data_IF_699657479106
#
_entry.id   IF_699657479106
#
_cell.length_a   1.000
_cell.length_b   1.000
_cell.length_c   1.000
_cell.angle_alpha   90.00
_cell.angle_beta   90.00
_cell.angle_gamma   90.00
#
_symmetry.space_group_name_H-M   'P 1'
#
loop_
_entity.id
_entity.type
_entity.pdbx_description
1 polymer ?
#
# COMPACT_ATOMS: atom_id res chain seq x y z
N UNK A 1 -49.64 -0.95 30.58
CA UNK A 1 -50.58 0.12 31.12
C UNK A 1 -50.88 0.70 32.10
N UNK A 2 -50.74 1.89 32.95
CA UNK A 2 -50.81 3.01 31.74
C UNK A 2 -49.34 3.93 31.68
N UNK A 3 -48.38 4.57 31.06
CA UNK A 3 -49.14 5.25 30.45
C UNK A 3 -49.26 6.99 31.21
N UNK A 4 -48.01 7.86 31.15
CA UNK A 4 -47.90 8.91 31.42
C UNK A 4 -47.69 10.13 30.45
N UNK A 5 -48.02 11.35 29.80
CA UNK A 5 -48.07 11.76 28.19
C UNK A 5 -47.69 12.90 28.75
N UNK A 6 -47.63 13.51 27.58
CA UNK A 6 -46.62 15.49 27.70
C UNK A 6 -45.08 15.70 27.29
N UNK A 7 -44.84 16.17 25.80
CA UNK A 7 -45.25 17.13 25.40
C UNK A 7 -44.66 17.30 24.04
N UNK A 8 -45.50 17.54 22.95
CA UNK A 8 -45.19 18.45 21.46
C UNK A 8 -43.95 19.44 21.62
N UNK A 9 -43.32 20.33 21.37
CA UNK A 9 -43.75 21.46 20.39
C UNK A 9 -42.52 20.90 19.22
N UNK A 10 -43.50 21.97 18.09
CA UNK A 10 -43.11 22.41 16.83
C UNK A 10 -43.15 23.78 16.58
N UNK A 11 -42.22 24.20 15.57
CA UNK A 11 -42.29 25.77 14.94
C UNK A 11 -41.18 25.32 13.84
N UNK A 12 -41.68 24.95 12.59
CA UNK A 12 -42.16 25.37 11.64
C UNK A 12 -41.01 27.18 11.82
N UNK A 13 -41.14 27.30 10.41
CA UNK A 13 -40.71 27.64 8.75
C UNK A 13 -39.83 28.31 8.41
N UNK A 14 -39.13 28.44 7.09
CA UNK A 14 -39.28 28.69 6.22
C UNK A 14 -38.03 28.37 5.14
N UNK A 15 -38.61 28.29 4.02
CA UNK A 15 -38.20 28.22 2.49
C UNK A 15 -38.21 29.52 2.09
N UNK A 16 -37.06 29.52 1.36
CA UNK A 16 -36.75 30.47 -0.38
C UNK A 16 -36.37 29.69 -1.28
N UNK A 17 -37.10 29.50 -2.41
CA UNK A 17 -36.89 29.28 -3.65
C UNK A 17 -37.15 30.85 -4.54
N UNK A 18 -36.16 30.71 -5.20
CA UNK A 18 -36.68 31.18 -6.27
C UNK A 18 -35.62 30.64 -7.60
N UNK A 19 -36.24 30.31 -8.76
CA UNK A 19 -36.18 29.70 -9.72
C UNK A 19 -35.56 30.62 -10.91
N UNK A 20 -34.85 30.19 -12.30
CA UNK A 20 -34.98 30.47 -13.25
C UNK A 20 -35.09 29.42 -13.89
N UNK A 21 -36.46 28.92 -14.74
CA UNK A 21 -36.61 28.05 -16.28
C UNK A 21 -35.92 27.81 -17.34
N UNK A 22 -35.54 27.00 -17.54
CA UNK A 22 -35.41 26.86 -19.37
C UNK A 22 -35.47 25.57 -19.88
N UNK A 23 -36.89 25.26 -20.55
CA UNK A 23 -37.47 24.30 -21.23
C UNK A 23 -36.65 23.86 -22.70
N UNK A 24 -36.02 22.74 -22.80
CA UNK A 24 -35.99 22.40 -24.44
C UNK A 24 -36.48 20.57 -23.74
N UNK A 25 -37.53 19.96 -25.32
CA UNK A 25 -37.43 18.54 -25.18
C UNK A 25 -36.96 17.96 -26.44
N UNK A 26 -36.89 16.94 -25.57
CA UNK A 26 -36.96 15.69 -26.87
C UNK A 26 -35.78 15.29 -27.55
N UNK A 27 -34.85 13.75 -27.28
CA UNK A 27 -35.03 13.04 -28.55
C UNK A 27 -34.45 11.75 -28.02
N UNK A 28 -34.82 10.65 -27.91
CA UNK A 28 -34.07 9.66 -28.01
C UNK A 28 -32.88 9.31 -28.81
N UNK A 29 -31.41 8.55 -28.15
CA UNK A 29 -30.59 7.72 -28.64
C UNK A 29 -29.59 7.37 -27.89
N UNK A 30 -29.23 6.66 -28.05
CA UNK A 30 -28.07 5.68 -27.33
C UNK A 30 -26.82 6.73 -27.22
N UNK A 31 -26.19 7.38 -26.30
CA UNK A 31 -25.00 8.12 -27.08
C UNK A 31 -23.69 7.50 -26.78
N UNK A 32 -23.09 7.16 -28.37
CA UNK A 32 -21.93 6.38 -28.43
C UNK A 32 -20.74 7.51 -27.68
N UNK A 33 -19.92 6.49 -27.05
CA UNK A 33 -18.43 6.56 -26.81
C UNK A 33 -17.77 7.67 -27.96
N UNK A 34 -17.37 9.06 -27.20
CA UNK A 34 -16.89 9.79 -28.26
C UNK A 34 -15.15 9.91 -27.30
N UNK A 35 -14.35 9.01 -28.55
CA UNK A 35 -12.80 9.70 -28.28
C UNK A 35 -12.47 10.98 -28.76
N UNK A 36 -12.21 12.10 -27.66
CA UNK A 36 -11.80 12.99 -28.69
C UNK A 36 -10.15 13.21 -27.80
N UNK A 37 -9.50 13.62 -28.48
CA UNK A 37 -7.56 13.07 -28.45
C UNK A 37 -7.72 14.76 -28.98
N UNK A 38 -7.03 15.40 -27.88
CA UNK A 38 -5.85 17.06 -28.17
C UNK A 38 -4.90 16.84 -27.72
N UNK A 39 -3.86 16.79 -28.52
CA UNK A 39 -2.56 16.45 -28.80
C UNK A 39 -2.04 17.92 -28.92
N UNK A 40 -1.44 18.97 -28.18
CA UNK A 40 -0.43 20.00 -28.15
C UNK A 40 0.91 19.72 -28.05
N UNK A 41 2.17 19.70 -29.03
CA UNK A 41 3.44 19.28 -28.64
C UNK A 41 3.85 19.96 -27.87
N UNK A 42 4.78 19.70 -26.71
CA UNK A 42 5.76 19.72 -25.54
C UNK A 42 6.88 19.77 -25.53
N UNK A 43 7.89 20.17 -25.69
CA UNK A 43 9.02 20.47 -25.64
C UNK A 43 9.60 19.12 -25.28
N UNK A 44 10.99 18.75 -25.72
CA UNK A 44 11.73 17.63 -25.19
C UNK A 44 12.23 17.95 -23.23
N UNK A 45 12.33 18.97 -23.14
CA UNK A 45 12.01 19.54 -21.55
C UNK A 45 11.25 18.74 -20.58
N UNK A 46 10.12 18.10 -20.85
CA UNK A 46 9.08 17.82 -20.51
C UNK A 46 8.97 15.74 -19.84
N UNK A 47 9.37 15.34 -20.33
CA UNK A 47 9.74 13.91 -19.95
C UNK A 47 10.34 13.39 -18.76
N UNK A 48 11.38 13.94 -18.44
CA UNK A 48 12.34 13.78 -17.35
C UNK A 48 11.47 14.52 -15.91
N UNK A 49 11.20 15.54 -16.24
CA UNK A 49 10.53 16.29 -15.20
C UNK A 49 8.77 15.39 -14.70
N UNK A 50 8.21 14.84 -15.71
CA UNK A 50 6.77 14.29 -15.44
C UNK A 50 7.46 13.19 -14.84
N UNK A 51 7.93 12.38 -15.53
CA UNK A 51 8.80 10.94 -14.73
C UNK A 51 9.31 10.82 -12.94
N UNK A 52 9.77 12.21 -12.83
CA UNK A 52 10.34 12.50 -11.42
C UNK A 52 9.22 12.89 -11.00
N UNK A 53 8.04 13.83 -11.44
CA UNK A 53 6.90 14.19 -10.25
C UNK A 53 5.99 13.12 -10.26
N UNK A 54 5.85 12.39 -11.26
CA UNK A 54 4.54 11.31 -11.09
C UNK A 54 5.83 9.79 -9.95
N UNK A 55 6.74 9.89 -9.68
CA UNK A 55 7.45 9.13 -8.82
C UNK A 55 7.74 9.75 -7.47
N UNK A 56 7.83 11.04 -7.51
CA UNK A 56 7.56 11.91 -6.85
C UNK A 56 6.17 12.04 -5.88
N UNK A 57 4.95 11.92 -6.78
CA UNK A 57 3.30 11.94 -5.87
C UNK A 57 3.67 10.53 -5.66
N UNK A 58 3.92 9.18 -6.00
CA UNK A 58 4.06 7.75 -5.41
C UNK A 58 4.61 7.75 -4.48
N UNK A 59 5.59 8.20 -4.09
CA UNK A 59 6.80 8.16 -3.14
C UNK A 59 6.15 9.11 -1.92
N UNK A 60 5.48 10.30 -2.10
CA UNK A 60 4.52 11.46 -1.59
C UNK A 60 3.49 10.65 -0.57
N UNK A 61 2.69 9.37 -1.41
CA UNK A 61 1.80 8.35 -1.16
C UNK A 61 2.13 7.63 -0.33
N UNK A 62 3.55 6.87 -0.73
CA UNK A 62 4.08 6.07 0.02
C UNK A 62 4.60 6.80 1.59
N UNK A 63 4.83 7.38 1.92
CA UNK A 63 4.99 8.25 3.15
C UNK A 63 3.98 9.02 3.74
N UNK A 64 2.85 9.23 3.62
CA UNK A 64 1.57 9.46 4.25
C UNK A 64 0.88 7.95 4.35
N UNK A 65 1.50 7.21 3.75
CA UNK A 65 1.23 5.66 4.52
C UNK A 65 1.35 5.69 5.98
N UNK A 66 2.19 6.03 6.66
CA UNK A 66 2.87 6.13 7.87
C UNK A 66 2.55 7.14 8.44
N UNK A 67 1.59 8.33 7.89
CA UNK A 67 1.00 9.16 8.43
C UNK A 67 -0.32 8.77 8.93
N UNK A 68 -1.43 9.07 8.16
CA UNK A 68 -2.51 8.44 7.82
C UNK A 68 -3.01 6.93 7.16
N UNK A 69 -2.88 5.72 7.82
CA UNK A 69 -3.31 4.50 6.64
C UNK A 69 -4.27 3.91 7.93
N UNK A 70 -4.49 2.53 6.91
CA UNK A 70 -5.02 1.16 8.10
C UNK A 70 -4.15 0.93 8.96
N UNK A 71 -2.92 1.25 8.67
CA UNK A 71 -2.15 0.19 9.59
C UNK A 71 -1.35 1.45 10.82
N UNK A 72 -1.45 2.70 10.80
CA UNK A 72 -1.58 4.12 11.42
C UNK A 72 -2.83 3.94 12.87
N UNK A 73 -3.81 3.99 11.74
CA UNK A 73 -5.12 3.77 12.74
C UNK A 73 -5.51 2.35 13.59
N UNK A 74 -4.55 1.09 13.03
CA UNK A 74 -4.46 0.40 13.87
C UNK A 74 -3.24 -0.01 15.01
N UNK A 75 -2.15 1.05 14.72
CA UNK A 75 -1.49 1.08 16.17
C UNK A 75 -1.73 2.29 16.74
N UNK A 76 -2.87 3.31 16.99
CA UNK A 76 -3.25 4.34 17.58
C UNK A 76 -4.58 3.51 18.50
N UNK A 77 -5.35 2.67 17.58
CA UNK A 77 -6.10 2.04 18.73
C UNK A 77 -5.91 0.96 19.47
N UNK A 78 -4.37 0.43 19.08
CA UNK A 78 -3.71 -0.81 19.94
C UNK A 78 -2.99 0.19 21.22
N UNK A 79 -2.77 1.23 21.01
CA UNK A 79 -2.02 1.55 22.02
C UNK A 79 -3.53 2.68 22.52
N UNK A 80 -4.04 3.00 22.24
CA UNK A 80 -5.30 3.63 23.33
C UNK A 80 -6.17 2.42 23.45
N UNK A 81 -6.09 1.21 23.46
CA UNK A 81 -6.52 0.14 24.35
C UNK A 81 -5.94 -0.43 25.07
N UNK A 82 -4.82 -0.50 25.39
CA UNK A 82 -3.20 -0.83 26.02
C UNK A 82 -4.24 -0.50 27.71
N UNK A 83 -5.18 -1.27 28.37
CA UNK A 83 -4.79 -1.53 29.84
C UNK A 83 -3.48 -1.23 30.44
N UNK A 84 -2.95 -2.11 29.95
CA UNK A 84 -1.68 -2.43 30.82
C UNK A 84 -0.68 -1.37 30.60
N UNK A 85 -0.87 -0.62 29.23
CA UNK A 85 0.25 0.30 29.08
C UNK A 85 -0.56 2.27 29.88
N UNK A 86 -1.65 2.14 30.00
CA UNK A 86 -2.45 3.16 30.38
C UNK A 86 -2.02 2.74 31.73
N UNK A 87 -2.52 1.66 32.48
CA UNK A 87 -2.13 1.40 34.12
C UNK A 87 -0.51 1.61 34.29
N UNK A 88 0.72 0.96 33.76
CA UNK A 88 1.49 1.45 34.10
C UNK A 88 2.18 3.09 34.03
N UNK A 89 2.09 3.67 33.17
CA UNK A 89 1.91 5.51 32.86
C UNK A 89 0.90 5.52 33.97
N UNK A 90 -0.02 5.70 34.36
CA UNK A 90 -0.92 5.72 35.22
C UNK A 90 0.28 6.15 36.93
N UNK A 91 0.76 4.75 37.05
CA UNK A 91 1.57 4.66 38.20
C UNK A 91 3.21 5.12 38.02
N UNK A 92 3.03 5.51 36.83
CA UNK A 92 4.66 6.11 36.51
C UNK A 92 6.00 4.72 36.53
N UNK A 93 5.40 3.62 36.20
CA UNK A 93 6.27 2.33 36.10
C UNK A 93 6.53 2.07 35.04
N UNK A 94 7.94 2.77 35.03
CA UNK A 94 8.69 2.31 33.92
C UNK A 94 8.90 1.23 32.96
N UNK A 95 9.02 0.23 33.70
CA UNK A 95 9.28 -0.96 33.55
C UNK A 95 8.35 -1.70 33.12
N UNK A 96 7.09 -1.58 33.58
CA UNK A 96 5.53 -2.10 33.42
C UNK A 96 5.29 -1.12 31.56
N UNK A 97 5.52 0.11 31.76
CA UNK A 97 5.58 0.29 30.46
C UNK A 97 6.17 0.42 29.28
N UNK A 98 7.65 -0.60 29.45
CA UNK A 98 8.34 -0.79 28.42
C UNK A 98 7.77 -2.35 28.17
N UNK A 99 7.60 -2.67 29.05
CA UNK A 99 7.20 -4.32 28.91
C UNK A 99 5.83 -4.06 27.80
N UNK A 100 4.81 -3.14 28.51
CA UNK A 100 3.39 -3.12 27.51
C UNK A 100 4.13 -2.95 25.80
N UNK A 101 4.87 -1.73 25.82
CA UNK A 101 5.23 -1.51 25.12
C UNK A 101 5.95 -1.95 23.87
N UNK A 102 6.63 -3.01 24.38
CA UNK A 102 6.86 -4.14 23.54
C UNK A 102 6.20 -5.38 23.50
N UNK A 103 4.89 -5.28 24.25
CA UNK A 103 3.95 -6.30 23.69
C UNK A 103 3.21 -5.81 21.94
N UNK A 104 2.98 -4.28 22.77
CA UNK A 104 2.25 -3.49 21.31
C UNK A 104 3.33 -3.48 19.98
N UNK A 105 4.60 -3.68 20.25
CA UNK A 105 5.86 -3.73 18.93
C UNK A 105 5.59 -5.43 18.39
N UNK A 106 5.09 -6.49 19.44
CA UNK A 106 5.21 -7.37 19.10
C UNK A 106 3.78 -7.46 17.98
N UNK A 107 2.63 -6.90 17.95
CA UNK A 107 1.57 -6.66 17.19
C UNK A 107 1.93 -6.14 15.52
N UNK A 108 3.44 -6.09 15.44
CA UNK A 108 3.92 -5.80 13.90
C UNK A 108 3.47 -4.55 13.05
N UNK A 109 2.39 -4.26 14.28
CA UNK A 109 1.70 -2.53 13.47
C UNK A 109 2.54 -1.54 13.56
N UNK A 110 2.97 -1.38 14.48
CA UNK A 110 4.59 0.25 14.57
C UNK A 110 5.64 -0.43 14.63
N UNK A 111 7.04 -0.04 14.49
CA UNK A 111 7.86 -0.05 14.30
C UNK A 111 8.85 0.37 15.49
N UNK A 112 8.51 1.43 15.97
CA UNK A 112 9.38 2.66 17.24
C UNK A 112 7.81 3.12 17.99
N UNK A 113 7.79 3.00 19.64
CA UNK A 113 6.63 3.42 20.27
C UNK A 113 7.87 4.38 21.62
N UNK A 114 7.30 5.37 22.13
CA UNK A 114 7.74 6.38 22.92
C UNK A 114 6.68 6.96 24.32
N UNK A 115 7.03 6.69 25.51
CA UNK A 115 5.75 7.14 25.93
C UNK A 115 6.41 7.47 27.51
N UNK A 116 5.75 9.11 27.44
CA UNK A 116 5.75 9.72 28.50
C UNK A 116 4.76 9.87 29.48
N UNK A 117 5.07 10.86 30.74
CA UNK A 117 4.28 11.39 31.74
C UNK A 117 4.91 12.32 32.39
N UNK A 118 3.95 13.93 32.22
CA UNK A 118 4.85 14.81 33.04
C UNK A 118 5.89 15.31 32.41
N UNK A 119 6.21 14.59 30.88
CA UNK A 119 7.57 15.09 30.90
C UNK A 119 8.91 13.92 30.78
N UNK A 120 8.63 12.69 31.76
CA UNK A 120 9.10 11.97 31.76
C UNK A 120 9.32 10.98 30.82
N UNK A 121 10.36 10.02 29.88
CA UNK A 121 10.57 9.44 29.75
C UNK A 121 9.97 7.61 30.44
N UNK A 122 8.88 7.21 29.98
CA UNK A 122 8.71 6.18 30.95
C UNK A 122 9.21 5.01 29.74
N UNK A 123 8.90 5.13 28.31
CA UNK A 123 9.35 3.80 27.81
C UNK A 123 9.84 4.04 26.19
N UNK A 124 10.82 3.80 25.71
CA UNK A 124 11.09 3.96 24.72
C UNK A 124 11.54 2.57 23.76
N UNK A 125 10.77 2.28 23.12
CA UNK A 125 10.89 0.52 22.62
C UNK A 125 11.01 0.22 20.95
N UNK A 126 11.68 -0.29 20.26
CA UNK A 126 11.32 -0.54 18.79
C UNK A 126 12.85 0.41 17.95
N UNK A 127 12.59 0.93 17.42
CA UNK A 127 13.18 1.68 16.07
C UNK A 127 14.13 2.78 16.96
N UNK A 128 15.22 2.97 16.81
CA UNK A 128 15.66 4.44 17.29
C UNK A 128 15.37 5.63 16.48
N UNK A 129 15.68 5.66 15.22
CA UNK A 129 14.95 6.44 14.40
C UNK A 129 13.81 6.01 13.77
N UNK A 130 13.45 7.02 12.86
CA UNK A 130 11.90 6.57 11.84
C UNK A 130 11.38 7.98 11.62
N UNK A 131 10.36 7.30 11.04
CA UNK A 131 9.86 8.53 9.99
C UNK A 131 7.90 8.44 10.44
N UNK A 132 7.61 9.91 9.67
CA UNK A 132 6.10 10.08 10.19
C UNK A 132 5.71 9.83 12.09
N UNK A 133 5.93 10.82 12.95
CA UNK A 133 5.51 10.78 14.05
C UNK A 133 4.03 10.31 14.22
N UNK A 134 3.47 9.90 14.96
CA UNK A 134 2.61 9.61 15.42
C UNK A 134 2.42 9.79 16.78
N UNK A 135 1.65 11.03 16.87
CA UNK A 135 1.38 11.80 18.75
C UNK A 135 -0.24 11.54 18.97
N UNK A 136 0.00 11.63 20.13
CA UNK A 136 -1.45 11.14 20.79
C UNK A 136 -1.39 10.94 22.37
N UNK A 137 -2.24 10.80 23.33
CA UNK A 137 -2.38 10.71 24.41
C UNK A 137 -2.88 9.19 25.05
N UNK A 138 -1.99 9.12 26.22
CA UNK A 138 -2.83 7.69 26.84
C UNK A 138 -3.70 8.18 28.23
N UNK A 139 -4.85 7.66 28.21
CA UNK A 139 -5.95 7.66 28.82
C UNK A 139 -5.91 6.40 29.96
N UNK A 140 -6.24 6.89 30.90
CA UNK A 140 -6.33 5.87 32.27
C UNK A 140 -7.74 5.44 32.49
N UNK A 141 -7.76 4.38 33.27
CA UNK A 141 -9.45 4.05 33.57
C UNK A 141 -10.64 5.33 33.73
N UNK A 142 -10.52 6.34 34.46
CA UNK A 142 -11.50 7.46 34.56
C UNK A 142 -11.27 8.13 33.54
N UNK A 143 -10.66 7.48 32.44
CA UNK A 143 -10.95 8.69 31.51
C UNK A 143 -10.21 10.14 30.81
N UNK A 144 -9.71 9.95 32.10
CA UNK A 144 -8.34 10.85 32.68
C UNK A 144 -7.05 11.04 31.74
N UNK A 145 -6.64 12.02 31.22
CA UNK A 145 -5.06 11.50 30.55
C UNK A 145 -4.12 11.36 31.45
N UNK A 146 -3.44 10.28 31.46
CA UNK A 146 -2.11 9.67 32.44
C UNK A 146 -0.79 9.97 31.92
N UNK A 147 -0.96 10.21 30.36
CA UNK A 147 0.28 10.64 29.54
C UNK A 147 0.61 10.76 27.78
N UNK A 148 1.38 10.86 26.94
CA UNK A 148 1.25 10.90 26.15
C UNK A 148 2.48 9.80 25.17
N UNK A 149 2.12 9.73 23.70
CA UNK A 149 2.87 8.73 23.08
C UNK A 149 3.43 9.32 22.10
N UNK A 150 4.63 8.88 21.51
CA UNK A 150 5.04 9.21 20.09
C UNK A 150 5.42 7.74 19.59
N UNK A 151 4.96 7.45 18.37
CA UNK A 151 4.81 6.60 17.85
C UNK A 151 5.71 6.29 16.15
N UNK A 152 5.87 5.36 15.81
CA UNK A 152 5.90 5.36 14.58
C UNK A 152 5.83 3.80 13.60
N UNK A 153 5.12 4.09 12.19
CA UNK A 153 5.18 2.65 11.86
C UNK A 153 6.30 2.32 10.84
N UNK A 154 7.29 3.71 10.39
CA UNK A 154 8.75 3.73 9.60
C UNK A 154 9.50 3.20 10.32
N UNK A 155 10.47 2.23 10.45
CA UNK A 155 11.30 2.13 10.81
C UNK A 155 12.38 2.84 9.75
N UNK A 156 13.94 2.88 10.20
CA UNK A 156 15.35 3.47 9.67
C UNK A 156 15.05 2.84 8.23
N UNK A 157 14.85 2.00 7.59
CA UNK A 157 14.58 1.73 6.26
C UNK A 157 13.67 1.72 5.25
N UNK A 158 12.70 1.38 6.31
CA UNK A 158 10.88 0.53 5.57
C UNK A 158 10.90 1.86 4.64
N UNK A 159 10.63 2.93 4.65
CA UNK A 159 10.43 4.21 3.23
C UNK A 159 11.12 3.78 2.32
N UNK A 160 12.41 3.65 2.67
CA UNK A 160 13.42 3.66 1.68
C UNK A 160 13.41 2.43 0.63
N UNK A 161 12.77 1.35 1.09
CA UNK A 161 13.09 0.22 0.46
C UNK A 161 11.71 -0.05 -0.19
N UNK A 162 10.56 0.45 0.42
CA UNK A 162 9.59 0.50 0.11
C UNK A 162 9.07 1.42 -1.58
N UNK A 163 10.00 2.54 -1.13
CA UNK A 163 9.25 3.40 -2.38
C UNK A 163 10.68 3.31 -3.37
N UNK A 164 11.80 2.77 -3.23
CA UNK A 164 12.94 1.92 -3.90
C UNK A 164 12.38 1.06 -4.66
N UNK A 165 11.69 0.02 -4.54
CA UNK A 165 11.18 -1.39 -4.70
C UNK A 165 9.87 -1.14 -5.94
N UNK A 166 9.36 -0.07 -5.42
CA UNK A 166 8.34 0.26 -6.62
C UNK A 166 8.29 1.49 -7.58
N UNK A 167 9.47 2.39 -7.38
CA UNK A 167 9.29 3.45 -8.09
C UNK A 167 10.70 3.02 -9.27
N UNK A 168 11.69 1.78 -8.98
CA UNK A 168 12.72 1.66 -8.99
C UNK A 168 13.71 3.14 -9.22
N UNK A 169 13.55 3.97 -8.67
CA UNK A 169 14.44 4.99 -8.25
C UNK A 169 14.74 5.08 -6.81
N UNK A 170 15.99 5.48 -6.75
CA UNK A 170 16.93 6.15 -5.53
C UNK A 170 16.26 6.38 -4.43
N UNK A 171 15.59 6.20 -3.70
CA UNK A 171 15.07 6.89 -1.97
C UNK A 171 16.37 7.35 -1.00
N UNK A 172 16.45 9.09 -0.63
CA UNK A 172 17.20 9.65 -0.01
C UNK A 172 16.59 10.16 0.98
N UNK A 173 16.67 9.75 2.78
CA UNK A 173 16.32 10.96 3.61
C UNK A 173 16.93 11.92 4.01
N UNK A 174 17.13 13.02 4.44
CA UNK A 174 17.82 14.32 4.48
C UNK A 174 17.44 14.89 5.83
N UNK A 175 18.28 15.33 6.64
CA UNK A 175 17.85 16.13 7.63
C UNK A 175 18.98 17.57 7.23
N UNK A 176 18.08 18.65 6.96
CA UNK A 176 19.73 19.23 6.07
C UNK A 176 20.26 18.96 5.30
N UNK A 177 21.47 19.11 5.43
CA UNK A 177 22.26 18.61 4.25
C UNK A 177 22.97 17.32 4.53
N UNK A 178 22.40 16.88 5.90
CA UNK A 178 22.76 15.31 6.69
C UNK A 178 21.96 14.17 6.35
N UNK A 179 22.93 12.97 5.62
CA UNK A 179 21.61 11.96 4.91
C UNK A 179 21.47 10.88 6.09
N UNK A 180 20.02 10.55 6.43
CA UNK A 180 19.85 9.70 7.33
C UNK A 180 19.84 8.35 6.93
N UNK A 181 19.05 8.10 5.76
CA UNK A 181 18.90 6.92 4.64
C UNK A 181 19.03 7.05 3.02
N UNK A 182 18.99 5.39 2.94
CA UNK A 182 18.88 5.54 1.51
C UNK A 182 20.41 5.51 1.16
N UNK A 183 20.77 4.96 -0.08
CA UNK A 183 21.88 4.16 -0.76
C UNK A 183 22.69 5.02 -1.64
N UNK A 184 22.23 6.04 -1.87
CA UNK A 184 22.85 6.78 -2.86
C UNK A 184 23.23 8.26 -2.37
N UNK A 185 24.35 9.01 -2.53
CA UNK A 185 24.96 10.41 -2.02
C UNK A 185 24.72 11.38 -2.72
N UNK A 186 24.06 12.06 -2.21
CA UNK A 186 23.10 13.50 -2.86
C UNK A 186 24.94 14.29 -2.24
N UNK A 187 25.00 15.66 -2.93
CA UNK A 187 26.17 16.38 -2.00
C UNK A 187 25.38 17.20 -1.08
N UNK A 188 26.15 17.58 -0.30
CA UNK A 188 26.63 18.01 0.89
C UNK A 188 26.30 19.65 1.10
N UNK A 189 24.87 19.78 0.38
CA UNK A 189 24.35 21.29 -0.12
C UNK A 189 22.87 21.32 0.18
N UNK A 190 22.35 21.97 0.18
CA UNK A 190 20.94 22.40 0.23
C UNK A 190 20.47 22.08 -1.35
N UNK A 191 19.65 21.41 -1.28
CA UNK A 191 18.70 21.07 -2.54
C UNK A 191 17.51 21.66 -2.74
N UNK A 192 17.11 22.04 -4.17
CA UNK A 192 16.19 22.57 -4.40
C UNK A 192 14.69 21.26 -3.93
N UNK A 193 12.83 21.35 -4.07
CA UNK A 193 12.43 20.69 -4.62
C UNK A 193 12.53 19.86 -5.95
N UNK A 194 13.36 20.72 -6.52
CA UNK A 194 13.36 19.59 -7.78
C UNK A 194 14.55 20.02 -8.34
N UNK A 195 15.14 18.96 -9.31
CA UNK A 195 16.12 19.75 -10.12
C UNK A 195 17.21 18.48 -10.82
N UNK A 196 18.81 18.81 -11.15
CA UNK A 196 19.41 18.08 -11.68
C UNK A 196 20.74 18.22 -10.69
N UNK A 197 21.44 16.94 -10.64
CA UNK A 197 22.56 16.74 -9.70
C UNK A 197 23.59 16.00 -10.55
N UNK A 198 24.28 16.01 -10.90
CA UNK A 198 25.67 15.30 -11.67
C UNK A 198 26.65 13.95 -10.20
N UNK A 199 26.36 13.37 -10.49
CA UNK A 199 26.97 12.18 -9.38
C UNK A 199 27.88 11.49 -10.23
N UNK A 200 29.21 11.27 -9.58
CA UNK A 200 30.02 10.27 -10.35
C UNK A 200 29.71 10.37 -12.36
N UNK A 201 29.68 11.70 -12.49
CA UNK A 201 29.47 12.24 -14.05
C UNK A 201 28.72 11.82 -14.71
N UNK A 202 27.27 11.18 -13.56
CA UNK A 202 26.35 10.76 -14.65
C UNK A 202 25.09 11.78 -13.64
N UNK A 203 24.61 12.66 -14.69
CA UNK A 203 23.27 13.54 -14.60
C UNK A 203 21.93 12.42 -13.86
N UNK A 204 21.87 13.12 -13.07
CA UNK A 204 20.50 12.40 -11.99
C UNK A 204 19.45 13.51 -11.79
N UNK A 205 18.17 13.20 -11.98
CA UNK A 205 17.54 14.36 -12.13
C UNK A 205 16.34 13.73 -10.54
N UNK A 206 15.94 14.53 -9.67
CA UNK A 206 15.10 14.36 -8.31
C UNK A 206 13.98 15.38 -8.20
N UNK A 207 12.99 14.99 -7.46
CA UNK A 207 12.29 15.14 -6.81
C UNK A 207 12.32 15.10 -5.45
N UNK A 208 11.77 16.13 -4.55
CA UNK A 208 11.88 15.82 -3.20
C UNK A 208 10.48 16.61 -1.99
N UNK A 209 9.82 16.35 -1.20
CA UNK A 209 8.84 16.35 -0.62
C UNK A 209 9.21 16.92 0.69
N UNK A 210 8.87 17.01 1.84
CA UNK A 210 9.02 17.71 3.24
C UNK A 210 8.11 16.37 3.77
N UNK A 211 9.33 15.56 5.10
CA UNK A 211 8.73 14.60 5.82
C UNK A 211 9.00 15.07 7.36
N UNK A 212 8.64 14.43 8.34
CA UNK A 212 9.23 14.37 9.71
C UNK A 212 9.96 13.25 10.37
N UNK A 213 10.81 13.58 11.05
CA UNK A 213 11.31 12.53 11.59
C UNK A 213 10.80 12.04 13.08
N UNK A 214 10.72 11.01 13.19
CA UNK A 214 10.69 10.53 14.73
C UNK A 214 12.24 9.61 15.43
N UNK A 215 12.57 10.06 16.00
CA UNK A 215 11.33 11.13 17.08
C UNK A 215 11.37 12.65 17.13
N UNK A 216 10.48 12.83 17.86
CA UNK A 216 10.56 14.61 18.20
C UNK A 216 10.17 15.43 16.59
N UNK A 217 9.77 14.75 15.56
CA UNK A 217 9.14 15.50 14.95
C UNK A 217 9.67 16.60 14.16
N UNK A 218 11.50 16.72 14.07
CA UNK A 218 12.12 16.95 13.55
C UNK A 218 11.61 17.96 11.58
N UNK A 219 12.22 18.57 10.78
CA UNK A 219 11.78 18.55 9.51
C UNK A 219 12.55 17.84 9.07
N UNK A 220 12.06 17.09 7.73
CA UNK A 220 13.04 16.55 6.90
C UNK A 220 12.88 16.86 5.47
N UNK A 221 13.58 16.44 4.38
CA UNK A 221 13.10 15.65 3.20
C UNK A 221 13.35 14.46 2.58
N UNK A 222 12.70 13.93 1.91
CA UNK A 222 12.79 12.91 1.38
C UNK A 222 13.27 12.83 -0.43
N UNK A 223 13.96 12.48 -0.93
CA UNK A 223 14.15 12.69 -2.36
C UNK A 223 14.15 11.31 -2.98
N UNK A 224 13.67 11.40 -4.50
CA UNK A 224 13.44 10.37 -5.14
C UNK A 224 14.29 11.25 -6.15
N UNK A 225 15.64 10.10 -7.08
CA UNK A 225 16.45 10.53 -7.43
C UNK A 225 16.33 9.60 -8.56
N UNK A 226 17.06 9.75 -9.83
CA UNK A 226 16.85 8.78 -10.95
C UNK A 226 18.08 9.15 -12.31
N UNK A 227 18.87 8.21 -12.89
CA UNK A 227 19.71 8.57 -13.53
C UNK A 227 19.11 8.97 -14.61
N UNK A 228 19.01 10.24 -15.61
CA UNK A 228 18.44 10.43 -16.77
C UNK A 228 18.43 9.58 -17.47
N UNK A 229 19.18 9.00 -17.70
CA UNK A 229 19.24 7.92 -19.16
C UNK A 229 18.33 6.53 -18.45
N UNK A 230 18.07 6.81 -17.32
CA UNK A 230 17.03 5.65 -16.66
C UNK A 230 15.29 6.09 -17.06
N UNK A 231 15.29 7.51 -16.96
CA UNK A 231 14.12 8.09 -17.38
C UNK A 231 13.57 7.90 -18.51
N UNK A 232 14.71 8.11 -19.57
CA UNK A 232 13.86 8.00 -20.65
C UNK A 232 13.60 6.64 -21.24
N UNK A 233 13.60 6.06 -20.89
CA UNK A 233 12.46 4.21 -21.15
C UNK A 233 11.15 4.58 -20.49
N UNK A 234 11.03 5.60 -20.03
CA UNK A 234 9.41 5.78 -19.44
C UNK A 234 8.79 6.86 -20.30
N UNK A 235 9.55 7.83 -21.34
CA UNK A 235 9.44 8.72 -22.06
C UNK A 235 8.37 8.00 -23.10
N UNK A 236 7.23 9.26 -23.31
CA UNK A 236 6.45 8.82 -24.17
C UNK A 236 5.85 9.95 -25.27
N UNK A 237 5.58 10.18 -25.99
CA UNK A 237 5.15 11.19 -26.91
C UNK A 237 4.12 12.66 -26.24
N UNK A 238 4.13 12.37 -24.95
CA UNK A 238 3.17 13.76 -24.41
C UNK A 238 3.54 13.21 -23.37
N UNK A 239 3.37 14.14 -21.75
CA UNK A 239 3.60 14.16 -20.66
C UNK A 239 2.23 12.86 -20.37
N UNK A 240 0.97 12.78 -20.75
CA UNK A 240 0.21 12.24 -20.18
C UNK A 240 0.62 10.82 -20.90
N UNK A 241 0.99 10.47 -21.95
CA UNK A 241 1.20 9.06 -22.08
C UNK A 241 3.00 8.32 -21.24
N UNK A 242 3.37 9.51 -20.86
CA UNK A 242 4.82 9.13 -19.94
C UNK A 242 4.12 8.95 -18.59
N UNK A 243 3.30 9.50 -17.88
CA UNK A 243 2.25 9.66 -16.72
C UNK A 243 1.98 8.02 -16.85
N UNK A 244 1.32 7.64 -17.98
CA UNK A 244 0.88 5.87 -18.17
C UNK A 244 1.93 5.07 -18.20
N UNK A 245 3.26 5.26 -18.55
CA UNK A 245 4.24 4.12 -18.68
C UNK A 245 4.80 4.73 -17.18
N UNK A 246 4.98 5.30 -16.92
CA UNK A 246 5.16 5.56 -15.06
C UNK A 246 4.41 4.42 -14.00
N UNK A 247 3.25 4.99 -13.77
CA UNK A 247 1.92 4.28 -13.00
C UNK A 247 1.79 3.25 -13.73
N UNK A 248 2.11 2.28 -15.00
CA UNK A 248 1.98 1.35 -15.56
C UNK A 248 3.04 0.25 -15.02
N UNK A 249 4.36 0.98 -14.92
CA UNK A 249 5.74 -0.07 -14.22
C UNK A 249 5.02 0.61 -13.15
N UNK A 250 4.87 1.16 -12.08
CA UNK A 250 4.39 0.74 -10.92
C UNK A 250 3.14 -0.19 -10.31
N UNK A 251 2.49 -0.07 -11.24
CA UNK A 251 1.24 -1.29 -10.45
C UNK A 251 2.06 -2.29 -11.05
N UNK A 252 2.91 -2.58 -12.02
CA UNK A 252 3.70 -4.01 -12.42
C UNK A 252 4.75 -4.07 -11.06
N UNK A 253 5.28 -3.65 -10.96
CA UNK A 253 6.36 -3.49 -9.48
C UNK A 253 5.48 -3.73 -8.09
N UNK A 254 4.26 -3.61 -7.70
CA UNK A 254 3.47 -3.76 -7.01
C UNK A 254 2.89 -5.26 -7.01
N UNK A 255 2.41 -5.80 -8.58
CA UNK A 255 2.31 -7.06 -8.42
C UNK A 255 3.64 -8.12 -8.22
N UNK A 256 4.63 -7.50 -8.94
CA UNK A 256 5.69 -8.21 -9.10
C UNK A 256 6.36 -8.51 -7.72
N UNK A 257 5.78 -7.80 -6.48
CA UNK A 257 6.67 -7.52 -5.37
C UNK A 257 5.80 -8.92 -4.40
N UNK A 258 4.57 -9.21 -5.29
CA UNK A 258 3.56 -10.67 -4.62
C UNK A 258 4.44 -11.92 -4.91
N UNK A 259 4.84 -11.52 -6.30
CA UNK A 259 5.60 -12.96 -6.61
C UNK A 259 7.60 -13.42 -6.72
N UNK A 260 7.66 -11.90 -5.92
CA UNK A 260 9.39 -12.08 -5.84
C UNK A 260 9.62 -11.95 -4.02
N UNK A 261 10.72 -11.45 -4.02
CA UNK A 261 11.55 -11.86 -2.96
C UNK A 261 10.82 -11.91 -1.27
N UNK A 262 9.51 -11.01 -1.19
CA UNK A 262 8.57 -11.43 -0.06
C UNK A 262 7.59 -12.19 -0.11
N UNK A 263 7.66 -13.59 -1.24
CA UNK A 263 7.10 -14.64 -1.03
C UNK A 263 8.29 -15.68 -0.73
N UNK A 264 9.42 -15.13 -0.93
CA UNK A 264 10.79 -16.32 -0.48
C UNK A 264 10.56 -16.55 1.12
N UNK A 265 9.97 -16.29 1.83
CA UNK A 265 9.88 -16.32 3.68
C UNK A 265 8.74 -17.38 3.63
N UNK A 266 7.53 -16.94 2.50
CA UNK A 266 6.40 -17.96 2.97
C UNK A 266 6.55 -19.32 2.30
N UNK A 267 8.01 -19.37 0.88
CA UNK A 267 8.16 -20.57 0.51
C UNK A 267 8.84 -21.31 1.35
N UNK A 268 9.85 -20.47 2.09
CA UNK A 268 10.59 -21.48 3.20
C UNK A 268 10.11 -21.87 4.67
N UNK A 269 8.73 -21.52 4.80
CA UNK A 269 7.73 -21.37 6.13
C UNK A 269 7.31 -22.57 6.21
N UNK A 270 6.37 -22.53 4.58
CA UNK A 270 5.15 -23.96 4.17
C UNK A 270 6.48 -25.29 3.48
N UNK A 271 7.71 -24.61 3.02
CA UNK A 271 8.79 -25.94 2.69
C UNK A 271 9.37 -26.55 3.61
N UNK A 272 9.49 -25.89 5.05
CA UNK A 272 9.76 -26.37 6.55
C UNK A 272 8.83 -26.83 7.62
N UNK A 273 7.32 -26.66 7.49
CA UNK A 273 6.54 -27.57 7.76
C UNK A 273 6.38 -28.95 8.36
N UNK A 274 6.87 -29.18 9.15
CA UNK A 274 6.73 -30.48 9.34
C UNK A 274 5.63 -31.46 9.44
N UNK A 275 3.88 -30.53 10.18
CA UNK A 275 2.96 -31.32 9.77
C UNK A 275 2.41 -31.49 8.23
N UNK A 276 2.91 -30.55 7.62
CA UNK A 276 2.28 -30.54 5.98
C UNK A 276 3.55 -31.46 5.35
N UNK A 277 4.75 -31.55 5.59
CA UNK A 277 5.63 -31.85 4.76
C UNK A 277 5.42 -33.98 5.25
N UNK A 278 4.59 -34.23 6.49
CA UNK A 278 4.08 -35.60 6.65
C UNK A 278 3.22 -36.13 6.32
N UNK A 279 2.08 -35.44 6.29
CA UNK A 279 0.85 -35.55 5.13
C UNK A 279 1.16 -35.50 3.98
N UNK A 280 2.12 -34.68 3.44
CA UNK A 280 2.16 -34.96 1.84
C UNK A 280 2.93 -36.45 1.19
N UNK A 281 3.98 -36.93 2.28
CA UNK A 281 4.80 -38.00 2.29
C UNK A 281 3.61 -38.88 2.70
N UNK A 282 2.53 -39.41 3.13
CA UNK A 282 1.64 -39.86 3.69
C UNK A 282 0.58 -39.96 2.79
N UNK A 283 0.87 -38.67 1.47
CA UNK A 283 -0.66 -38.88 0.86
C UNK A 283 -2.02 -38.52 1.72
N UNK A 284 -2.02 -38.16 2.73
CA UNK A 284 -3.16 -37.43 3.29
C UNK A 284 -3.62 -36.60 2.94
N UNK A 285 -4.79 -36.37 2.55
CA UNK A 285 -5.65 -35.39 2.41
C UNK A 285 -5.84 -34.67 3.38
N UNK A 286 -6.66 -35.35 4.73
CA UNK A 286 -7.03 -34.81 5.79
C UNK A 286 -6.31 -33.94 6.60
N UNK A 287 -4.85 -34.62 6.50
CA UNK A 287 -3.49 -33.80 7.57
C UNK A 287 -3.36 -32.59 6.22
N UNK A 288 -3.16 -32.84 5.28
CA UNK A 288 -2.72 -32.20 4.36
C UNK A 288 -3.58 -30.80 4.62
N UNK A 289 -4.52 -30.79 4.64
CA UNK A 289 -5.65 -29.35 4.82
C UNK A 289 -5.65 -28.93 6.14
N UNK A 290 -5.48 -29.79 7.48
CA UNK A 290 -5.31 -29.01 8.12
C UNK A 290 -4.08 -28.55 8.70
N UNK A 291 -2.93 -28.79 8.29
CA UNK A 291 -1.49 -28.11 7.76
C UNK A 291 -2.06 -27.22 7.44
N UNK A 292 -2.48 -26.97 6.18
CA UNK A 292 -2.57 -26.01 5.35
C UNK A 292 -3.12 -24.76 6.30
N UNK A 293 -4.34 -25.28 6.84
CA UNK A 293 -5.01 -24.41 7.31
C UNK A 293 -4.73 -23.70 8.68
N UNK A 294 -3.54 -24.29 9.38
CA UNK A 294 -2.48 -23.77 10.16
C UNK A 294 -1.60 -23.06 9.58
N UNK A 295 -1.44 -22.94 8.23
CA UNK A 295 -0.40 -22.05 7.71
C UNK A 295 -1.13 -20.99 6.81
N UNK A 296 -2.24 -20.65 7.14
CA UNK A 296 -3.10 -19.38 6.18
C UNK A 296 -3.15 -18.33 7.39
N UNK A 297 -1.95 -17.94 7.82
CA UNK A 297 -1.79 -16.72 8.46
C UNK A 297 -0.55 -16.07 8.19
N UNK A 298 -0.38 -14.99 8.65
CA UNK A 298 0.80 -14.18 8.60
C UNK A 298 1.22 -13.95 7.04
N UNK A 299 0.48 -13.31 6.03
CA UNK A 299 0.75 -13.34 4.42
C UNK A 299 0.60 -14.73 3.64
N UNK A 300 0.09 -15.45 4.18
CA UNK A 300 -0.11 -16.47 3.13
C UNK A 300 -1.46 -16.38 2.88
N UNK A 301 -2.12 -16.29 1.79
CA UNK A 301 -3.56 -16.25 1.76
C UNK A 301 -4.60 -17.47 0.54
N UNK A 302 -2.96 -18.10 -0.11
CA UNK A 302 -4.09 -19.40 -0.12
C UNK A 302 -2.71 -20.77 -0.81
N UNK A 303 -2.64 -21.63 -0.32
CA UNK A 303 -1.60 -22.62 -0.59
C UNK A 303 -2.78 -23.66 -1.13
N UNK A 304 -1.86 -24.59 -1.81
CA UNK A 304 -2.80 -25.86 -2.73
C UNK A 304 -1.33 -26.84 -3.22
N UNK A 305 -1.29 -28.15 -2.61
CA UNK A 305 -0.73 -28.58 -2.28
C UNK A 305 -0.76 -30.28 -3.76
N UNK A 306 0.08 -30.61 -4.07
CA UNK A 306 -0.50 -32.16 -5.00
C UNK A 306 0.72 -32.77 -4.64
N UNK A 307 0.88 -34.08 -5.14
CA UNK A 307 1.90 -35.06 -4.85
C UNK A 307 1.33 -36.13 -6.22
N UNK A 308 2.24 -36.74 -6.92
CA UNK A 308 2.39 -37.88 -8.02
C UNK A 308 1.08 -37.39 -8.68
N UNK A 309 0.98 -36.27 -9.60
CA UNK A 309 0.27 -35.93 -10.31
C UNK A 309 -1.33 -35.38 -9.23
N UNK A 310 -1.59 -35.50 -8.46
CA UNK A 310 -3.02 -35.75 -7.18
C UNK A 310 -3.11 -34.91 -6.55
N UNK A 311 -4.13 -34.04 -6.32
CA UNK A 311 -4.42 -32.90 -5.67
C UNK A 311 -4.77 -33.66 -4.36
N UNK A 312 -3.76 -33.00 -3.10
CA UNK A 312 -4.17 -33.36 -1.85
C UNK A 312 -4.90 -32.74 -1.17
N UNK A 313 -4.58 -31.00 -1.13
CA UNK A 313 -5.43 -30.04 -0.90
C UNK A 313 -4.85 -28.74 -1.20
N UNK A 314 -6.07 -27.74 -1.39
CA UNK A 314 -6.24 -26.38 -1.84
C UNK A 314 -6.98 -25.62 -1.31
N UNK A 315 -6.86 -24.76 -0.04
CA UNK A 315 -7.13 -24.26 0.94
C UNK A 315 -6.83 -22.22 1.02
N UNK A 316 -7.82 -21.53 0.81
CA UNK A 316 -7.61 -20.36 0.79
C UNK A 316 -8.70 -19.32 0.09
N UNK A 317 -8.22 -18.32 0.01
CA UNK A 317 -9.15 -17.63 -0.84
C UNK A 317 -9.90 -17.51 -2.48
N UNK A 318 -10.77 -17.88 -2.87
CA UNK A 318 -11.19 -17.82 -4.59
C UNK A 318 -10.07 -17.19 -5.38
N UNK A 319 -10.16 -15.68 -5.09
CA UNK A 319 -9.36 -15.27 -6.32
C UNK A 319 -7.79 -14.75 -5.60
N UNK A 320 -7.35 -14.93 -5.92
CA UNK A 320 -5.78 -14.60 -5.64
C UNK A 320 -4.82 -14.70 -6.66
N UNK A 321 -3.78 -13.75 -6.66
CA UNK A 321 -2.92 -13.57 -7.89
C UNK A 321 -1.55 -14.12 -7.50
N UNK A 322 -0.74 -14.36 -8.25
CA UNK A 322 1.12 -14.40 -8.18
C UNK A 322 1.49 -15.60 -7.77
N UNK A 323 0.67 -16.84 -8.77
CA UNK A 323 0.99 -17.86 -8.03
C UNK A 323 2.53 -18.38 -7.61
N UNK A 324 2.91 -18.34 -7.22
CA UNK A 324 4.40 -19.33 -6.67
C UNK A 324 4.72 -20.66 -5.95
N UNK A 325 5.30 -21.13 -7.25
CA UNK A 325 5.39 -23.00 -6.85
C UNK A 325 6.82 -22.94 -6.12
N UNK A 326 6.88 -24.23 -5.37
CA UNK A 326 7.93 -24.38 -4.85
C UNK A 326 7.51 -26.15 -4.88
N UNK A 327 8.63 -26.82 -4.89
CA UNK A 327 9.01 -28.46 -4.50
C UNK A 327 8.88 -28.12 -2.32
N UNK A 328 8.27 -29.74 -2.69
CA UNK A 328 8.29 -29.91 -0.96
C UNK A 328 9.52 -31.35 -0.98
N UNK A 329 9.99 -31.20 -0.28
CA UNK A 329 11.55 -32.23 0.63
C UNK A 329 10.93 -32.98 1.32
N UNK A 330 11.20 -33.85 1.43
CA UNK A 330 11.72 -34.44 2.78
C UNK A 330 12.61 -35.59 2.43
N UNK A 331 13.57 -35.59 3.23
CA UNK A 331 15.02 -36.94 3.40
C UNK A 331 15.39 -36.02 2.46
N UNK A 332 15.43 -35.04 1.71
CA UNK A 332 16.34 -34.81 0.59
C UNK A 332 15.30 -35.21 -0.66
N UNK A 333 14.64 -35.92 -0.85
CA UNK A 333 13.64 -36.35 -1.66
C UNK A 333 12.53 -35.56 -2.00
N UNK A 334 12.05 -35.21 -3.52
CA UNK A 334 10.45 -34.70 -3.70
C UNK A 334 9.57 -35.17 -3.48
N UNK A 335 8.52 -34.88 -2.54
CA UNK A 335 7.52 -35.56 -2.04
C UNK A 335 6.34 -34.78 -2.39
N UNK A 336 6.26 -33.85 -3.51
CA UNK A 336 5.38 -33.35 -3.98
C UNK A 336 5.48 -31.42 -4.19
N UNK A 337 4.76 -31.20 -4.64
CA UNK A 337 4.53 -29.43 -5.38
C UNK A 337 3.64 -28.41 -4.52
N UNK A 338 4.28 -27.42 -4.00
CA UNK A 338 2.98 -26.49 -3.47
C UNK A 338 2.70 -24.99 -4.42
N UNK A 339 1.84 -24.69 -4.75
CA UNK A 339 1.75 -23.32 -5.32
C UNK A 339 0.94 -22.50 -4.15
N UNK A 340 1.84 -21.32 -3.46
CA UNK A 340 1.26 -20.76 -2.93
C UNK A 340 1.15 -18.54 -3.15
N UNK A 341 0.33 -18.28 -2.77
CA UNK A 341 -0.14 -16.65 -2.71
C UNK A 341 -0.22 -16.33 -1.67
N UNK A 342 0.97 -15.12 -1.48
CA UNK A 342 0.62 -13.99 -0.29
C UNK A 342 0.06 -12.79 0.06
N UNK A 343 -0.92 -12.57 -1.51
CA UNK A 343 -1.82 -11.24 -1.84
C UNK A 343 -2.72 -12.38 -1.91
N UNK A 344 -4.24 -11.57 -2.35
CA UNK A 344 -5.41 -11.52 -2.93
C UNK A 344 -5.71 -10.00 -3.66
N UNK A 345 -6.86 -10.56 -4.48
CA UNK A 345 -7.10 -9.39 -5.39
C UNK A 345 -7.46 -8.03 -4.90
N UNK A 346 -7.87 -8.50 -3.80
CA UNK A 346 -8.41 -6.56 -2.89
C UNK A 346 -7.23 -6.15 -2.44
N UNK A 347 -6.41 -7.04 -1.78
CA UNK A 347 -4.94 -6.73 -1.14
C UNK A 347 -4.52 -5.90 -2.48
N UNK A 348 -4.24 -6.52 -3.90
CA UNK A 348 -3.69 -5.76 -4.71
C UNK A 348 -4.35 -4.34 -4.83
N UNK A 349 -5.92 -4.45 -5.10
CA UNK A 349 -6.45 -3.37 -5.21
C UNK A 349 -6.30 -2.17 -4.61
N UNK A 350 -6.26 -2.31 -3.24
CA UNK A 350 -5.94 -1.61 -2.10
C UNK A 350 -4.22 -1.25 -2.26
N UNK A 351 -3.33 -1.35 -2.60
CA UNK A 351 -2.22 -1.14 -2.57
C UNK A 351 -2.41 -0.04 -3.72
N UNK A 352 -2.70 -0.55 -5.10
CA UNK A 352 -2.55 -0.04 -5.72
C UNK A 352 -3.23 1.57 -5.91
N UNK A 353 -4.07 1.37 -5.54
CA UNK A 353 -5.19 2.72 -4.90
C UNK A 353 -4.31 3.77 -4.14
N UNK A 354 -3.87 3.54 -2.58
CA UNK A 354 -3.53 3.68 -1.60
C UNK A 354 -2.07 4.31 -2.27
N UNK A 355 -1.17 3.11 -3.02
CA UNK A 355 0.59 3.90 -3.02
C UNK A 355 0.65 4.18 -4.40
N UNK A 356 -0.38 4.37 -5.51
CA UNK A 356 -0.10 4.82 -6.74
C UNK A 356 -1.53 5.53 -6.96
N UNK A 357 -2.23 6.13 -6.36
CA UNK A 357 -3.24 6.51 -6.92
C UNK A 357 -4.65 6.07 -7.47
N UNK A 358 -3.95 5.11 -8.02
CA UNK A 358 -4.73 4.64 -9.25
C UNK A 358 -6.19 3.71 -9.07
N UNK A 359 -6.96 3.46 -10.09
CA UNK A 359 -8.19 2.20 -10.13
C UNK A 359 -7.43 1.03 -10.54
N UNK A 360 -8.02 0.36 -10.61
CA UNK A 360 -7.97 -1.57 -10.85
C UNK A 360 -8.91 -2.41 -11.00
N UNK A 361 -8.64 -3.14 -12.30
CA UNK A 361 -10.12 -4.19 -12.72
C UNK A 361 -8.58 -5.05 -12.83
N UNK A 362 -9.56 -6.55 -12.69
CA UNK A 362 -9.30 -7.60 -12.76
C UNK A 362 -10.35 -8.64 -13.69
N UNK A 363 -9.73 -9.51 -14.46
CA UNK A 363 -10.00 -10.26 -15.53
C UNK A 363 -9.52 -11.65 -15.61
N UNK A 364 -10.45 -12.27 -15.45
CA UNK A 364 -9.55 -13.98 -15.76
C UNK A 364 -11.12 -14.26 -17.05
N UNK A 365 -10.24 -14.54 -18.25
CA UNK A 365 -10.87 -14.34 -19.81
C UNK A 365 -11.75 -13.12 -19.85
N UNK A 366 -13.07 -13.32 -20.00
CA UNK A 366 -13.80 -12.12 -19.90
C UNK A 366 -14.11 -11.95 -18.78
N UNK A 367 -14.59 -12.46 -18.09
CA UNK A 367 -15.11 -12.71 -16.14
C UNK A 367 -14.38 -11.37 -15.15
N UNK A 368 -15.49 -9.76 -15.22
CA UNK A 368 -14.95 -9.59 -14.03
C UNK A 368 -14.78 -10.25 -12.93
N UNK A 369 -13.67 -10.33 -12.13
CA UNK A 369 -13.31 -10.97 -11.02
C UNK A 369 -13.17 -9.77 -9.60
N UNK A 370 -12.72 -8.78 -9.65
CA UNK A 370 -12.52 -7.68 -8.94
C UNK A 370 -12.35 -6.33 -9.74
N UNK A 371 -12.60 -5.41 -8.70
CA UNK A 371 -13.20 -3.75 -9.43
C UNK A 371 -12.80 -2.70 -7.90
N UNK A 372 -11.87 -1.86 -8.43
CA UNK A 372 -12.13 -0.59 -7.10
C UNK A 372 -12.56 0.05 -7.58
N UNK A 373 -13.07 0.31 -8.73
CA UNK A 373 -14.83 1.57 -9.06
C UNK A 373 -16.04 0.56 -8.94
N UNK A 374 -16.72 1.29 -8.29
CA UNK A 374 -17.97 0.61 -7.60
C UNK A 374 -18.87 0.07 -9.02
N UNK A 375 -19.68 -0.69 -9.52
CA UNK A 375 -20.16 -1.52 -10.31
C UNK A 375 -19.45 -2.30 -11.68
N UNK A 376 -20.21 -2.54 -12.60
CA UNK A 376 -19.19 -3.25 -13.66
C UNK A 376 -18.77 -2.50 -14.84
N UNK A 377 -17.62 -1.78 -15.09
CA UNK A 377 -17.80 -1.43 -16.25
C UNK A 377 -17.43 -2.06 -17.29
N UNK A 378 -18.26 -1.31 -18.30
CA UNK A 378 -18.67 -2.20 -19.48
C UNK A 378 -17.68 -1.45 -20.85
N UNK A 379 -17.45 -2.53 -21.83
CA UNK A 379 -16.34 -1.41 -22.68
C UNK A 379 -15.45 -0.91 -22.38
N UNK A 380 -14.30 -1.47 -21.24
CA UNK A 380 -13.17 -0.57 -21.00
C UNK A 380 -11.96 -0.96 -21.71
N UNK A 381 -11.29 -0.01 -22.52
CA UNK A 381 -9.94 -0.65 -23.86
C UNK A 381 -9.02 -1.08 -23.02
N UNK A 382 -8.66 -1.46 -23.71
CA UNK A 382 -7.24 -2.25 -23.53
C UNK A 382 -5.71 -1.06 -22.63
N UNK A 383 -6.08 -0.12 -23.86
CA UNK A 383 -4.96 0.95 -23.55
C UNK A 383 -6.16 2.25 -24.19
N UNK A 384 -6.16 3.50 -23.30
CA UNK A 384 -6.64 4.67 -23.84
C UNK A 384 -7.43 5.12 -23.23
N UNK A 385 -8.24 6.76 -23.69
CA UNK A 385 -9.30 7.23 -23.38
C UNK A 385 -10.48 6.48 -22.06
N UNK A 386 -10.65 6.63 -21.49
CA UNK A 386 -12.40 6.10 -20.57
C UNK A 386 -12.78 6.47 -19.39
N UNK A 387 -14.20 6.72 -20.01
CA UNK A 387 -14.56 7.39 -19.09
C UNK A 387 -15.92 7.00 -18.14
N UNK A 388 -15.96 6.77 -16.72
CA UNK A 388 -16.70 6.01 -16.16
C UNK A 388 -17.17 6.52 -14.25
N UNK A 389 -18.44 6.36 -14.75
CA UNK A 389 -19.21 7.54 -12.92
C UNK A 389 -19.07 8.39 -13.13
N UNK A 390 -18.90 9.47 -14.51
CA UNK A 390 -18.44 10.98 -14.35
C UNK A 390 -16.73 10.97 -14.05
N UNK A 391 -15.91 10.26 -14.43
CA UNK A 391 -14.36 10.55 -13.96
C UNK A 391 -13.94 10.22 -15.33
N UNK A 392 -12.93 10.66 -15.69
CA UNK A 392 -12.28 10.47 -16.88
C UNK A 392 -10.94 9.77 -16.22
N UNK A 393 -10.57 8.77 -17.10
CA UNK A 393 -9.51 7.81 -16.79
C UNK A 393 -8.08 7.65 -18.22
N UNK A 394 -7.56 7.19 -18.17
CA UNK A 394 -6.86 6.50 -19.07
C UNK A 394 -6.19 5.00 -18.61
N UNK A 395 -6.81 4.10 -19.41
CA UNK A 395 -6.74 2.87 -18.91
C UNK A 395 -5.34 2.02 -20.01
N UNK A 396 -4.89 1.68 -18.90
CA UNK A 396 -3.48 1.02 -19.08
C UNK A 396 -3.81 -0.59 -18.70
N UNK A 397 -3.18 -1.75 -19.65
CA UNK A 397 -3.92 -2.95 -19.46
C UNK A 397 -2.23 -3.88 -19.53
N UNK A 398 -2.18 -4.69 -18.58
CA UNK A 398 -0.98 -5.95 -18.71
C UNK A 398 -1.61 -7.08 -18.16
N UNK A 399 -0.60 -7.75 -19.00
CA UNK A 399 -0.84 -9.64 -18.12
C UNK A 399 0.25 -9.88 -16.58
N UNK A 400 -1.02 -11.16 -16.08
CA UNK A 400 -0.31 -11.20 -15.00
C UNK A 400 -0.50 -12.83 -15.02
N UNK A 401 -0.91 -13.42 -13.66
CA UNK A 401 -1.06 -15.02 -13.40
C UNK A 401 -2.21 -14.87 -12.39
N UNK A 402 -3.15 -15.34 -12.66
CA UNK A 402 -4.89 -16.05 -11.44
C UNK A 402 -3.79 -17.41 -11.11
N UNK A 403 -4.03 -17.61 -9.50
CA UNK A 403 -3.93 -18.44 -9.01
C UNK A 403 -4.94 -19.72 -9.08
N UNK A 404 -4.50 -20.83 -9.65
CA UNK A 404 -3.04 -21.28 -9.42
C UNK A 404 -2.36 -21.55 -10.49
N UNK A 405 -3.28 -21.36 -11.56
CA UNK A 405 -2.64 -21.22 -13.21
C UNK A 405 -3.52 -20.40 -13.84
N UNK A 406 -3.12 -19.69 -15.35
CA UNK A 406 -3.87 -19.56 -15.88
C UNK A 406 -3.81 -17.77 -16.47
N UNK A 407 -4.22 -17.20 -17.24
CA UNK A 407 -4.06 -16.02 -17.54
C UNK A 407 -4.82 -14.68 -16.36
N UNK A 408 -4.26 -14.00 -16.30
CA UNK A 408 -5.13 -12.71 -15.63
C UNK A 408 -4.97 -11.53 -15.99
N UNK A 409 -5.83 -10.87 -16.26
CA UNK A 409 -5.84 -9.26 -17.22
C UNK A 409 -5.78 -8.11 -15.86
N UNK A 410 -4.97 -7.31 -16.18
CA UNK A 410 -5.47 -6.55 -14.93
C UNK A 410 -5.10 -5.20 -15.82
N UNK A 411 -6.47 -4.35 -15.74
CA UNK A 411 -6.42 -3.12 -16.20
C UNK A 411 -6.21 -1.94 -15.54
N UNK A 412 -5.38 -0.99 -15.42
CA UNK A 412 -5.00 -0.22 -14.26
C UNK A 412 -5.54 1.43 -15.17
N UNK A 413 -6.40 1.82 -14.28
CA UNK A 413 -7.23 3.26 -14.51
C UNK A 413 -6.31 4.43 -14.04
N UNK A 414 -5.93 5.32 -14.63
CA UNK A 414 -5.29 6.47 -14.37
C UNK A 414 -6.16 7.46 -14.42
N UNK A 415 -6.56 8.02 -13.05
CA UNK A 415 -7.29 9.74 -13.21
C UNK A 415 -6.25 10.39 -13.83
N UNK A 416 -7.44 11.12 -14.57
CA UNK A 416 -6.72 12.44 -15.26
C UNK A 416 -7.93 13.46 -15.12
N UNK A 417 -7.11 15.02 -14.53
CA UNK A 417 -5.42 15.09 -13.80
C UNK A 417 -5.22 13.92 -13.22
N UNK A 418 -3.80 13.40 -12.80
CA UNK A 418 -3.39 12.89 -12.22
C UNK A 418 -2.45 13.73 -11.14
N UNK A 419 -3.02 13.60 -9.85
CA UNK A 419 -2.13 14.63 -9.08
C UNK A 419 -2.24 13.77 -7.41
#
# INVERSE_FOLDING_TARGET
MPRAAIATRAAAAAAVALACAGCSSGLKDGAPAHASVASGPTGPGTCGATVLEVLGHVATRIYHEGVESERTASARHLIARSGALSSATERGDAAGAAAAAQSLLGTRHMAGLRVMRGGTLLANVGVARGLAPLIGTITGAGGRQVGSYEATVWGDHGLVDETSGLTGASTVVREGTRELAGRFRLPARELPAQGTVAVHGVAHEFFSFPAAAYPGGRPLRVYVVRAVPSSSRLCATSAQRTIVNVLGQVARQIYRGEAGPRAHGQVRRVQRDQPLLRAVALRDRAAARSAIAALLHQHLVRLRVSAGGALLADVGGPYVLAPVSAPLRLGGHTIGQAVLSIQDDQGYLRLAKRLAGVDVLMYMGSKLVESSVGGTPAGVPSQGSFSYGGRNFIAFTFRARAFPTGPLRITVLIPIPYG
#
